data_IF_994044870387
#
_entry.id   IF_994044870387
#
_cell.length_a   1.000
_cell.length_b   1.000
_cell.length_c   1.000
_cell.angle_alpha   90.00
_cell.angle_beta   90.00
_cell.angle_gamma   90.00
#
_symmetry.space_group_name_H-M   'P 1'
#
loop_
_entity.id
_entity.type
_entity.pdbx_description
1 polymer ?
#
# COMPACT_ATOMS: atom_id res chain seq x y z
N UNK A 1 28.96 -28.96 -50.84
CA UNK A 1 27.73 -28.60 -51.95
C UNK A 1 26.53 -28.59 -51.32
N UNK A 2 25.93 -27.45 -50.98
CA UNK A 2 25.73 -25.96 -51.92
C UNK A 2 25.66 -25.19 -51.44
N UNK A 3 26.17 -24.19 -51.42
CA UNK A 3 25.59 -22.72 -51.78
C UNK A 3 24.60 -22.22 -52.23
N UNK A 4 24.02 -21.34 -51.01
CA UNK A 4 23.28 -20.55 -51.94
C UNK A 4 22.54 -19.64 -50.92
N UNK A 5 23.43 -18.40 -51.05
CA UNK A 5 23.57 -16.48 -51.45
C UNK A 5 22.13 -15.79 -51.73
N UNK A 6 22.36 -14.88 -50.70
CA UNK A 6 21.53 -13.78 -51.49
C UNK A 6 19.78 -13.61 -51.42
N UNK A 7 19.72 -12.52 -50.40
CA UNK A 7 19.25 -10.98 -50.80
C UNK A 7 19.19 -9.93 -49.81
N UNK A 8 20.45 -8.60 -49.63
CA UNK A 8 20.10 -7.76 -48.94
C UNK A 8 18.66 -6.86 -50.00
N UNK A 9 17.93 -6.68 -49.14
CA UNK A 9 17.13 -5.06 -49.30
C UNK A 9 16.96 -4.73 -48.21
N UNK A 10 18.02 -3.20 -48.40
CA UNK A 10 17.59 -2.13 -48.03
C UNK A 10 16.32 -1.33 -48.15
N UNK A 11 15.86 -0.88 -47.20
CA UNK A 11 14.33 0.14 -47.30
C UNK A 11 14.62 1.13 -46.25
N UNK A 12 15.39 2.23 -47.18
CA UNK A 12 15.58 3.34 -45.74
C UNK A 12 14.35 4.21 -45.90
N UNK A 13 13.60 4.43 -45.04
CA UNK A 13 12.26 5.36 -44.74
C UNK A 13 12.72 6.07 -43.84
N UNK A 14 13.47 7.79 -44.52
CA UNK A 14 13.64 8.33 -43.63
C UNK A 14 11.93 9.38 -43.51
N UNK A 15 11.94 9.54 -42.14
CA UNK A 15 10.54 10.62 -41.75
C UNK A 15 11.29 11.54 -41.11
N UNK A 16 11.04 12.72 -41.46
CA UNK A 16 11.11 14.06 -41.24
C UNK A 16 10.50 14.09 -40.23
N UNK A 17 10.11 14.38 -39.04
CA UNK A 17 9.31 14.91 -37.86
C UNK A 17 9.66 16.42 -37.29
N UNK A 18 8.59 17.33 -37.87
CA UNK A 18 8.90 18.60 -37.61
C UNK A 18 8.31 19.12 -36.23
N UNK A 19 9.49 20.16 -35.78
CA UNK A 19 9.37 20.38 -34.36
C UNK A 19 8.23 21.25 -34.28
N UNK A 20 7.19 21.41 -33.88
CA UNK A 20 6.40 22.20 -33.53
C UNK A 20 5.47 22.34 -32.19
N UNK A 21 5.82 23.46 -31.78
CA UNK A 21 5.55 23.93 -30.47
C UNK A 21 5.70 24.15 -29.39
N UNK A 22 6.45 23.68 -28.76
CA UNK A 22 6.17 24.36 -26.91
C UNK A 22 6.06 25.60 -26.65
N UNK A 23 4.32 25.21 -26.42
CA UNK A 23 3.61 26.56 -25.42
C UNK A 23 3.42 26.09 -24.11
N UNK A 24 4.66 26.96 -23.51
CA UNK A 24 4.31 27.49 -22.15
C UNK A 24 3.99 27.18 -21.26
N UNK A 25 4.26 26.39 -20.10
CA UNK A 25 3.81 25.64 -18.68
C UNK A 25 4.18 26.40 -17.52
N UNK A 26 4.04 27.65 -18.08
CA UNK A 26 5.17 28.72 -16.77
C UNK A 26 3.63 29.87 -15.94
N UNK A 27 2.47 29.35 -16.21
CA UNK A 27 1.51 30.10 -16.00
C UNK A 27 0.26 29.63 -15.23
N UNK A 28 0.81 28.64 -13.97
CA UNK A 28 -0.10 27.69 -13.16
C UNK A 28 0.78 28.15 -11.78
N UNK A 29 1.68 28.87 -11.57
CA UNK A 29 2.18 29.02 -9.45
C UNK A 29 2.12 30.62 -9.44
N UNK A 30 1.24 31.18 -9.71
CA UNK A 30 0.95 32.15 -9.15
C UNK A 30 0.38 31.81 -8.08
N UNK A 31 1.31 32.22 -6.41
CA UNK A 31 0.16 32.41 -5.58
C UNK A 31 -0.73 33.69 -5.31
N UNK A 32 -1.83 33.61 -5.25
CA UNK A 32 -3.03 34.51 -5.02
C UNK A 32 -2.88 35.08 -3.45
N UNK A 33 -2.12 36.46 -3.57
CA UNK A 33 -1.86 36.76 -2.61
C UNK A 33 -3.34 37.24 -1.73
N UNK A 34 -3.79 37.18 -0.76
CA UNK A 34 -4.85 37.48 -0.06
C UNK A 34 -4.57 38.44 0.86
N UNK A 35 -5.19 39.47 0.41
CA UNK A 35 -4.58 40.81 0.50
C UNK A 35 -5.57 41.18 2.22
N UNK A 36 -4.77 41.27 3.27
CA UNK A 36 -5.47 41.60 4.47
C UNK A 36 -6.41 42.64 4.38
N UNK A 37 -7.49 42.21 5.09
CA UNK A 37 -8.56 43.44 5.14
C UNK A 37 -8.31 43.57 6.61
N UNK A 38 -8.29 45.27 6.57
CA UNK A 38 -8.00 45.80 8.02
C UNK A 38 -9.47 45.88 8.82
N UNK A 39 -10.19 45.21 9.74
CA UNK A 39 -10.93 45.84 10.61
C UNK A 39 -10.74 45.67 11.52
N UNK A 40 -10.50 47.06 12.26
CA UNK A 40 -10.17 46.90 14.17
C UNK A 40 -11.33 47.21 14.61
N UNK A 41 -11.52 46.17 15.56
CA UNK A 41 -13.04 46.36 16.37
C UNK A 41 -12.23 45.25 17.89
N UNK A 42 -12.06 46.61 18.55
CA UNK A 42 -11.48 46.34 20.22
C UNK A 42 -13.18 45.89 21.28
N UNK A 43 -12.58 44.78 21.59
CA UNK A 43 -13.80 44.42 22.38
C UNK A 43 -12.89 44.12 23.77
N UNK A 44 -13.20 44.38 24.80
CA UNK A 44 -12.72 43.71 26.16
C UNK A 44 -12.55 42.83 26.49
N UNK A 45 -11.44 42.21 27.12
CA UNK A 45 -11.18 41.25 27.90
C UNK A 45 -12.05 41.15 28.83
N UNK A 46 -12.87 40.26 29.19
CA UNK A 46 -13.53 39.53 30.35
C UNK A 46 -12.57 37.97 31.46
N UNK A 47 -12.42 38.31 32.24
CA UNK A 47 -11.93 36.59 32.58
C UNK A 47 -12.80 36.21 32.86
N UNK A 48 -13.51 35.00 32.74
CA UNK A 48 -14.64 33.72 32.89
C UNK A 48 -13.57 33.00 33.49
N UNK A 49 -13.96 32.25 35.08
CA UNK A 49 -13.20 31.37 35.58
C UNK A 49 -13.35 29.85 34.92
N UNK A 50 -12.25 28.67 35.42
CA UNK A 50 -12.54 27.71 34.58
C UNK A 50 -12.99 26.88 35.83
N UNK A 51 -14.00 26.60 34.93
CA UNK A 51 -14.94 25.30 35.50
C UNK A 51 -16.12 24.73 34.32
N UNK A 52 -15.08 23.45 34.03
CA UNK A 52 -15.38 22.18 33.36
C UNK A 52 -15.01 21.93 32.67
N UNK A 53 -14.06 20.65 33.01
CA UNK A 53 -13.52 19.61 31.92
C UNK A 53 -14.23 18.43 31.33
N UNK A 54 -14.83 19.32 30.65
CA UNK A 54 -15.39 17.89 29.78
C UNK A 54 -14.10 17.01 29.51
N UNK A 55 -13.89 16.00 30.16
CA UNK A 55 -13.28 14.55 29.65
C UNK A 55 -13.89 14.27 28.71
N UNK A 56 -13.53 14.93 27.33
CA UNK A 56 -13.56 14.19 26.30
C UNK A 56 -12.78 13.04 26.62
N UNK A 57 -13.51 11.91 26.97
CA UNK A 57 -13.28 10.54 27.08
C UNK A 57 -12.46 9.93 25.72
N UNK A 58 -11.50 9.99 25.49
CA UNK A 58 -10.68 9.25 24.61
C UNK A 58 -11.50 7.86 24.35
N UNK A 59 -12.51 7.70 24.14
CA UNK A 59 -13.41 6.46 23.35
C UNK A 59 -11.92 6.01 23.15
N UNK A 60 -12.00 4.87 23.45
CA UNK A 60 -10.61 3.60 23.23
C UNK A 60 -11.17 3.21 21.76
N UNK A 61 -10.55 3.24 20.66
CA UNK A 61 -10.46 2.77 19.76
C UNK A 61 -9.69 1.76 19.70
N UNK A 62 -9.10 1.21 20.70
CA UNK A 62 -8.55 0.36 20.93
C UNK A 62 -9.45 -0.97 20.77
N UNK A 63 -9.18 -1.89 19.98
CA UNK A 63 -9.86 -3.36 19.72
C UNK A 63 -11.48 -3.62 19.52
N UNK A 64 -11.65 -3.04 18.30
CA UNK A 64 -12.85 -3.76 17.76
C UNK A 64 -12.20 -4.71 16.58
N UNK A 65 -11.57 -5.35 17.16
CA UNK A 65 -11.08 -7.11 16.10
C UNK A 65 -12.41 -7.57 15.64
N UNK A 66 -12.09 -7.73 14.21
CA UNK A 66 -13.71 -8.78 13.98
C UNK A 66 -14.13 -10.02 14.72
N UNK A 67 -14.81 -9.80 14.89
CA UNK A 67 -15.66 -11.40 15.78
C UNK A 67 -15.01 -12.72 14.58
N UNK A 68 -14.93 -13.36 15.51
CA UNK A 68 -14.44 -15.04 15.17
C UNK A 68 -15.18 -15.43 13.90
N UNK A 69 -16.45 -14.90 14.02
CA UNK A 69 -17.51 -15.25 13.10
C UNK A 69 -17.55 -14.80 11.98
N UNK A 70 -17.05 -13.27 11.62
CA UNK A 70 -16.67 -12.47 10.81
C UNK A 70 -15.79 -13.11 9.85
N UNK A 71 -14.18 -13.11 11.02
CA UNK A 71 -12.99 -14.26 10.12
C UNK A 71 -13.49 -14.96 9.36
N UNK A 72 -14.19 -16.15 10.33
CA UNK A 72 -14.35 -17.28 9.33
C UNK A 72 -15.12 -17.48 8.32
N UNK A 73 -15.52 -16.35 8.09
CA UNK A 73 -16.59 -16.34 6.98
C UNK A 73 -15.97 -15.47 5.71
N UNK A 74 -14.59 -14.77 5.97
CA UNK A 74 -14.02 -13.78 5.17
C UNK A 74 -13.23 -15.44 4.51
N UNK A 75 -12.95 -15.02 3.08
CA UNK A 75 -12.33 -15.96 2.42
C UNK A 75 -11.60 -14.98 1.39
N UNK A 76 -10.23 -14.78 1.43
CA UNK A 76 -8.91 -13.95 1.37
C UNK A 76 -8.64 -14.77 -0.02
N UNK A 77 -7.92 -14.01 -1.20
CA UNK A 77 -7.34 -14.47 -1.96
C UNK A 77 -6.34 -13.24 -1.66
N UNK A 78 -5.25 -13.39 -2.07
CA UNK A 78 -2.98 -13.07 -2.19
C UNK A 78 -3.52 -12.88 -3.53
N UNK A 79 -3.30 -11.59 -4.23
CA UNK A 79 -2.82 -11.35 -5.51
C UNK A 79 -1.00 -11.31 -5.57
N UNK A 80 -0.05 -11.66 -6.32
CA UNK A 80 0.95 -11.81 -6.53
C UNK A 80 1.30 -10.49 -6.17
N UNK A 81 2.58 -10.24 -5.31
CA UNK A 81 3.43 -9.18 -4.76
C UNK A 81 3.73 -8.44 -5.70
N UNK A 82 3.62 -6.96 -5.54
CA UNK A 82 3.98 -6.25 -6.86
C UNK A 82 5.22 -5.44 -5.90
N UNK A 83 6.57 -4.96 -7.07
CA UNK A 83 7.61 -4.10 -6.82
C UNK A 83 8.35 -5.01 -5.51
N UNK A 84 8.64 -6.33 -5.48
CA UNK A 84 9.01 -7.13 -4.05
C UNK A 84 10.19 -7.65 -4.80
N UNK A 85 11.28 -8.29 -4.57
CA UNK A 85 11.97 -9.51 -5.07
C UNK A 85 10.91 -10.89 -4.78
N UNK A 86 11.09 -11.72 -5.48
CA UNK A 86 10.72 -13.28 -4.73
C UNK A 86 11.28 -13.40 -3.50
N UNK A 87 12.60 -13.51 -3.23
CA UNK A 87 13.31 -13.79 -1.83
C UNK A 87 12.64 -12.73 -0.57
N UNK A 88 12.16 -11.61 -0.79
CA UNK A 88 11.36 -10.69 -0.19
C UNK A 88 9.98 -10.95 -0.28
N UNK A 89 9.77 -11.26 -1.12
CA UNK A 89 8.38 -11.64 -0.91
C UNK A 89 7.64 -12.63 -0.28
N UNK A 90 8.32 -14.39 -0.36
CA UNK A 90 8.05 -15.50 0.51
C UNK A 90 8.06 -15.05 1.84
N UNK A 91 9.21 -14.76 2.41
CA UNK A 91 8.39 -14.67 4.16
C UNK A 91 7.23 -13.99 4.50
N UNK A 92 6.84 -12.78 4.04
CA UNK A 92 5.90 -11.95 3.41
C UNK A 92 4.65 -13.09 3.81
N UNK A 93 4.39 -13.57 2.48
CA UNK A 93 3.48 -14.20 1.83
C UNK A 93 3.23 -15.45 2.33
N UNK A 94 4.15 -16.18 3.38
CA UNK A 94 4.69 -17.19 4.39
C UNK A 94 3.50 -16.58 5.36
N UNK A 95 4.36 -15.70 6.07
CA UNK A 95 4.12 -15.02 7.25
C UNK A 95 2.41 -14.46 6.91
N UNK A 96 1.87 -13.84 6.26
CA UNK A 96 0.44 -13.43 5.53
C UNK A 96 -0.32 -14.47 5.89
N UNK A 97 -0.18 -15.75 5.21
CA UNK A 97 -0.96 -17.29 5.05
C UNK A 97 -0.96 -17.84 6.70
N UNK A 98 0.26 -17.59 7.29
CA UNK A 98 0.13 -18.33 8.80
C UNK A 98 -0.47 -17.49 9.78
N UNK A 99 -0.70 -16.03 9.58
CA UNK A 99 -1.74 -15.18 10.32
C UNK A 99 -2.71 -15.29 9.58
N UNK A 100 -3.42 -15.50 8.98
CA UNK A 100 -4.61 -16.01 8.21
C UNK A 100 -5.73 -17.21 8.71
N UNK A 101 -4.54 -17.80 9.10
CA UNK A 101 -5.00 -19.30 9.60
C UNK A 101 -5.08 -18.78 11.24
N UNK A 102 -4.05 -18.19 11.82
CA UNK A 102 -4.38 -18.60 13.30
C UNK A 102 -5.73 -17.53 13.59
N UNK A 103 -6.37 -16.39 12.66
CA UNK A 103 -6.91 -15.43 13.01
C UNK A 103 -8.67 -16.32 11.90
N UNK A 104 -8.43 -17.37 11.74
CA UNK A 104 -9.45 -18.18 10.97
C UNK A 104 -9.99 -17.51 10.02
N UNK A 105 -9.37 -17.26 9.13
CA UNK A 105 -9.54 -16.48 7.54
C UNK A 105 -8.81 -17.07 6.70
N UNK A 106 -9.83 -17.88 5.83
CA UNK A 106 -9.81 -19.25 4.72
C UNK A 106 -8.61 -18.54 4.06
N UNK A 107 -8.28 -18.65 3.12
CA UNK A 107 -7.13 -18.30 2.00
C UNK A 107 -7.65 -18.76 1.21
N UNK A 108 -7.90 -18.48 -0.44
CA UNK A 108 -8.27 -18.96 -1.56
C UNK A 108 -6.96 -19.02 -2.06
N UNK A 109 -6.99 -19.92 -3.75
CA UNK A 109 -6.27 -19.65 -4.69
C UNK A 109 -4.51 -19.68 -4.34
N UNK A 110 -4.19 -19.56 -3.39
CA UNK A 110 -2.63 -19.38 -3.12
C UNK A 110 -2.11 -20.88 -3.43
N UNK A 111 -0.77 -21.25 -3.96
CA UNK A 111 -0.32 -22.52 -4.57
C UNK A 111 -0.35 -23.21 -3.75
N UNK A 112 -0.52 -23.40 -2.36
CA UNK A 112 -1.23 -24.54 -0.79
C UNK A 112 -2.78 -25.11 -1.12
N UNK A 113 -3.38 -24.28 -1.86
CA UNK A 113 -4.68 -24.62 -1.77
C UNK A 113 -5.73 -24.30 -3.16
N UNK A 114 -4.85 -24.63 -4.67
CA UNK A 114 -5.23 -25.12 -5.83
C UNK A 114 -6.73 -25.72 -6.43
N UNK A 115 -7.07 -26.73 -5.29
CA UNK A 115 -7.90 -27.14 -4.89
C UNK A 115 -9.57 -27.05 -4.52
N UNK A 116 -9.04 -25.58 -3.85
CA UNK A 116 -10.71 -24.80 -3.35
C UNK A 116 -11.09 -24.51 -4.60
N UNK A 117 -12.41 -24.85 -4.68
CA UNK A 117 -13.02 -23.81 -5.96
C UNK A 117 -14.06 -22.73 -5.07
N UNK A 118 -13.90 -22.39 -4.14
CA UNK A 118 -14.07 -21.75 -3.38
C UNK A 118 -14.12 -20.58 -3.46
N UNK A 119 -15.17 -19.50 -4.28
CA UNK A 119 -15.33 -17.85 -4.58
C UNK A 119 -14.13 -17.06 -3.28
N UNK A 120 -13.14 -16.24 -3.63
CA UNK A 120 -12.96 -15.45 -2.91
C UNK A 120 -13.96 -14.38 -2.71
N UNK A 121 -13.87 -14.19 -1.17
CA UNK A 121 -15.32 -12.90 -1.04
C UNK A 121 -13.98 -11.60 -0.72
N UNK A 122 -13.01 -11.54 -0.55
CA UNK A 122 -12.00 -10.33 -0.82
C UNK A 122 -10.62 -10.95 -1.85
N UNK A 123 -10.40 -9.76 -2.63
CA UNK A 123 -8.85 -9.90 -2.89
C UNK A 123 -8.02 -9.01 -2.52
N UNK A 124 -6.75 -9.63 -1.87
CA UNK A 124 -5.69 -8.33 -1.32
C UNK A 124 -4.59 -8.28 -2.30
N UNK A 125 -4.17 -6.88 -2.63
CA UNK A 125 -3.02 -6.67 -3.55
C UNK A 125 -2.09 -5.95 -2.91
N UNK A 126 -1.27 -5.64 -3.12
CA UNK A 126 0.14 -5.36 -2.63
C UNK A 126 0.96 -5.04 -3.67
N UNK A 127 1.86 -3.92 -3.02
CA UNK A 127 2.72 -2.96 -4.01
C UNK A 127 3.62 -2.50 -3.03
N UNK A 128 4.60 -2.74 -3.47
CA UNK A 128 5.58 -2.68 -2.67
C UNK A 128 6.88 -1.80 -2.71
N UNK A 129 8.00 -1.23 -2.09
CA UNK A 129 9.08 -0.67 -2.79
C UNK A 129 10.19 -0.40 -1.32
N UNK A 130 11.59 -0.67 -1.69
CA UNK A 130 12.88 -0.71 -0.89
C UNK A 130 13.44 0.53 -1.07
N UNK A 131 13.35 1.23 -0.21
CA UNK A 131 14.31 2.96 -0.28
C UNK A 131 15.51 2.70 0.50
N UNK A 132 16.54 3.13 -0.17
CA UNK A 132 17.86 2.96 0.65
C UNK A 132 18.14 4.26 0.94
N UNK A 133 18.32 5.01 1.68
CA UNK A 133 19.10 6.41 2.29
C UNK A 133 20.05 6.22 3.12
N UNK A 134 21.22 6.49 2.60
CA UNK A 134 22.43 6.22 3.41
C UNK A 134 22.61 5.04 4.08
N UNK A 135 22.72 4.43 5.12
CA UNK A 135 22.61 3.27 5.91
C UNK A 135 21.51 2.40 6.09
N UNK A 136 20.40 3.14 5.98
CA UNK A 136 18.59 2.65 6.39
C UNK A 136 18.24 2.54 4.98
N UNK A 137 17.52 1.34 4.94
CA UNK A 137 16.81 0.91 4.41
C UNK A 137 15.23 0.97 4.63
N UNK A 138 14.01 1.43 4.34
CA UNK A 138 12.48 1.75 4.38
C UNK A 138 11.99 0.67 3.34
N UNK A 139 11.00 -0.19 3.80
CA UNK A 139 9.76 -0.67 3.16
C UNK A 139 8.98 -0.05 3.05
N UNK A 140 8.42 0.46 2.21
CA UNK A 140 7.26 1.28 1.55
C UNK A 140 6.22 0.11 0.89
N UNK A 141 4.95 0.22 1.54
CA UNK A 141 3.91 -0.45 1.48
C UNK A 141 2.50 -0.17 1.01
N UNK A 142 1.71 -0.75 0.21
CA UNK A 142 0.08 -0.10 -0.18
C UNK A 142 -0.62 -1.85 -0.35
N UNK A 143 -1.70 -1.92 0.50
CA UNK A 143 -2.41 -2.67 0.23
C UNK A 143 -3.76 -2.38 -0.29
N UNK A 144 -4.32 -2.92 -1.17
CA UNK A 144 -5.95 -2.55 -1.79
C UNK A 144 -6.41 -4.03 -1.44
N UNK A 145 -7.77 -3.60 -0.67
CA UNK A 145 -8.35 -4.41 -0.97
C UNK A 145 -10.12 -4.55 -1.27
N UNK A 146 -10.25 -5.59 -2.24
CA UNK A 146 -11.27 -5.33 -3.04
C UNK A 146 -12.09 -6.65 -3.02
N UNK A 147 -13.36 -6.42 -3.01
CA UNK A 147 -14.49 -6.99 -3.39
C UNK A 147 -14.47 -7.78 -4.97
N UNK A 148 -15.44 -9.14 -4.72
CA UNK A 148 -15.21 -9.77 -6.10
C UNK A 148 -15.98 -9.32 -7.47
N UNK A 149 -16.67 -8.25 -7.36
CA UNK A 149 -16.87 -7.37 -8.65
C UNK A 149 -15.72 -6.35 -8.94
N UNK A 150 -14.06 -6.14 -8.38
CA UNK A 150 -13.37 -5.36 -8.52
C UNK A 150 -13.24 -4.17 -7.85
N UNK A 151 -14.14 -3.71 -6.94
CA UNK A 151 -14.31 -2.41 -6.22
C UNK A 151 -13.68 -2.49 -5.00
N UNK A 152 -12.77 -1.19 -4.87
CA UNK A 152 -11.71 -1.12 -4.01
C UNK A 152 -12.62 -0.87 -2.84
N UNK A 153 -12.57 -1.82 -1.57
CA UNK A 153 -13.26 -1.63 -0.52
C UNK A 153 -12.75 -0.63 0.68
N UNK A 154 -11.19 -0.77 0.53
CA UNK A 154 -10.02 -0.64 1.75
C UNK A 154 -8.85 -0.29 1.23
N UNK A 155 -8.00 0.47 1.76
CA UNK A 155 -6.39 0.98 1.63
C UNK A 155 -6.27 0.59 3.19
N UNK A 156 -4.79 -0.25 2.95
CA UNK A 156 -4.03 -0.47 3.89
C UNK A 156 -2.50 0.37 3.65
N UNK A 157 -1.79 1.31 4.09
CA UNK A 157 -0.49 1.41 4.12
C UNK A 157 0.54 1.88 4.71
N UNK A 158 1.59 1.41 4.76
CA UNK A 158 2.55 1.75 6.05
C UNK A 158 4.33 2.04 5.22
N UNK A 159 5.24 1.63 6.42
CA UNK A 159 6.60 2.17 6.52
C UNK A 159 6.85 0.80 7.18
N UNK A 160 8.02 0.19 7.20
CA UNK A 160 8.66 -0.37 8.05
C UNK A 160 10.38 -0.28 7.81
N UNK A 161 10.72 0.21 8.83
CA UNK A 161 11.80 -0.22 8.80
C UNK A 161 13.00 -1.47 8.62
N UNK A 162 13.76 -1.61 7.65
CA UNK A 162 15.16 -2.64 7.81
C UNK A 162 16.12 -2.28 8.22
N UNK A 163 16.30 -3.11 9.52
CA UNK A 163 17.84 -3.29 9.87
C UNK A 163 18.52 -3.12 8.99
N UNK A 164 19.62 -2.34 9.35
CA UNK A 164 20.90 -1.82 8.34
C UNK A 164 21.97 -3.33 8.24
N UNK A 165 21.80 -3.74 6.48
CA UNK A 165 22.80 -4.81 6.77
C UNK A 165 23.89 -4.40 6.05
N UNK A 166 24.94 -4.24 6.34
CA UNK A 166 26.29 -4.22 5.95
C UNK A 166 26.18 -4.60 4.28
N UNK A 167 26.51 -3.58 3.61
CA UNK A 167 26.87 -3.67 2.24
C UNK A 167 25.52 -4.24 1.20
N UNK A 168 24.22 -3.84 1.88
CA UNK A 168 22.99 -4.41 0.95
C UNK A 168 22.36 -2.60 0.54
N UNK A 169 21.26 -2.96 -0.29
CA UNK A 169 21.23 -1.90 -0.70
C UNK A 169 19.73 -2.48 -1.27
N UNK A 170 18.40 -1.56 -0.96
CA UNK A 170 17.28 -1.77 -1.89
C UNK A 170 16.61 -3.09 -1.18
N UNK A 171 16.46 -4.46 -2.15
CA UNK A 171 15.55 -5.05 -1.73
C UNK A 171 16.57 -6.47 -0.80
N UNK A 172 17.87 -5.86 -1.18
CA UNK A 172 19.08 -6.93 -0.85
C UNK A 172 18.97 -6.34 0.71
N UNK A 173 19.14 -5.40 1.73
CA UNK A 173 19.38 -4.77 2.77
C UNK A 173 17.65 -5.04 3.73
N UNK A 174 16.49 -5.69 2.71
CA UNK A 174 15.29 -6.44 3.46
C UNK A 174 15.63 -7.22 4.41
N UNK A 175 15.79 -7.63 5.29
CA UNK A 175 15.83 -9.29 5.99
C UNK A 175 14.42 -9.74 5.97
N UNK A 176 14.83 -11.12 6.39
CA UNK A 176 12.90 -11.89 6.49
C UNK A 176 12.20 -11.22 7.48
N UNK A 177 12.34 -11.08 8.51
CA UNK A 177 12.16 -10.32 9.75
C UNK A 177 11.35 -9.08 9.21
N UNK A 178 11.86 -8.69 8.56
CA UNK A 178 11.06 -6.93 8.28
C UNK A 178 9.89 -7.23 7.43
N UNK A 179 9.76 -8.32 6.42
CA UNK A 179 8.56 -8.41 5.49
C UNK A 179 8.00 -9.38 6.47
N UNK A 180 8.03 -10.28 7.89
CA UNK A 180 6.97 -10.51 8.75
C UNK A 180 6.79 -9.80 9.33
N UNK A 181 7.42 -8.31 10.07
CA UNK A 181 6.67 -7.64 10.99
C UNK A 181 5.47 -6.67 9.50
N UNK A 182 5.98 -6.84 8.54
CA UNK A 182 5.06 -6.16 7.60
C UNK A 182 3.72 -6.98 7.34
N UNK A 183 3.67 -7.96 7.07
CA UNK A 183 2.94 -9.14 7.12
C UNK A 183 2.07 -9.18 8.69
N UNK A 184 2.58 -9.48 9.71
CA UNK A 184 1.79 -9.20 10.97
C UNK A 184 1.11 -7.87 11.33
N UNK A 185 1.63 -6.61 11.01
CA UNK A 185 0.88 -5.53 11.03
C UNK A 185 -0.44 -5.48 10.01
N UNK A 186 -0.02 -5.75 8.75
CA UNK A 186 -1.52 -5.92 7.74
C UNK A 186 -2.59 -7.15 8.17
N UNK A 187 -2.30 -7.91 8.42
CA UNK A 187 -3.14 -8.84 9.08
C UNK A 187 -3.88 -8.19 10.31
N UNK A 188 -3.50 -7.68 10.54
CA UNK A 188 -3.84 -6.63 11.85
C UNK A 188 -4.89 -5.58 11.67
N UNK A 189 -4.33 -5.36 10.51
CA UNK A 189 -5.16 -3.83 10.56
C UNK A 189 -6.20 -4.64 9.03
N UNK A 190 -5.82 -5.47 8.61
CA UNK A 190 -6.94 -6.25 7.89
C UNK A 190 -8.55 -6.77 9.20
N UNK A 191 -8.29 -7.45 9.95
CA UNK A 191 -8.94 -7.65 10.73
C UNK A 191 -10.15 -6.29 11.95
N UNK A 192 -9.23 -5.48 12.05
CA UNK A 192 -9.48 -4.20 13.06
C UNK A 192 -10.42 -4.12 11.73
N UNK A 193 -10.11 -3.44 10.42
CA UNK A 193 -10.95 -2.95 9.55
C UNK A 193 -12.29 -4.10 9.45
N UNK A 194 -12.03 -5.64 9.11
CA UNK A 194 -13.13 -6.09 9.01
C UNK A 194 -14.24 -6.19 10.11
N UNK A 195 -14.05 -5.45 10.97
CA UNK A 195 -14.48 -5.88 13.16
C UNK A 195 -15.49 -4.84 12.67
N UNK A 196 -14.76 -3.29 11.78
CA UNK A 196 -15.82 -2.00 11.65
C UNK A 196 -17.00 -1.75 10.75
N UNK A 197 -16.96 -3.40 9.76
CA UNK A 197 -17.81 -3.55 8.80
C UNK A 197 -19.07 -4.28 9.37
N UNK A 198 -18.98 -4.51 10.63
CA UNK A 198 -20.27 -5.35 11.11
C UNK A 198 -20.98 -4.74 12.11
N UNK A 199 -20.37 -3.55 12.16
CA UNK A 199 -21.51 -2.55 13.34
C UNK A 199 -22.93 -2.14 12.51
#
# INVERSE_FOLDING_TARGET
MSTRQSRLVAASILVAVALGGCTRANDVLEPSAVKPADTAATTSIQPADPTTSSTQAAGSQSDRAASPAVLAKTRLQIAPIVGATVEAATPLTERLAQRARERGIKLTGSAADQTSTQTPTLMLKGYFSALTEGADTTVIYVWDIYDPAGNRLHRINGQQKAPSVKGGDGWSAVAPATMQAVADTTMDQLAAWLGTRTG
#
